data_IF_251770341220
#
_entry.id   IF_251770341220
#
_cell.length_a   1.000
_cell.length_b   1.000
_cell.length_c   1.000
_cell.angle_alpha   90.00
_cell.angle_beta   90.00
_cell.angle_gamma   90.00
#
_symmetry.space_group_name_H-M   'P 1'
#
loop_
_entity.id
_entity.type
_entity.pdbx_description
1 polymer ?
#
# COMPACT_ATOMS: atom_id res chain seq x y z
N UNK A 1 -5.44 10.17 1.48
CA UNK A 1 -6.77 11.21 0.68
C UNK A 1 -8.02 11.25 1.49
N UNK A 2 -8.55 9.49 2.45
CA UNK A 2 -9.54 9.55 2.98
C UNK A 2 -10.82 9.01 1.99
N UNK A 3 -10.34 9.14 0.67
CA UNK A 3 -12.01 8.65 -0.08
C UNK A 3 -11.87 7.59 -0.39
N UNK A 4 -11.72 6.55 0.15
CA UNK A 4 -11.53 4.46 0.14
C UNK A 4 -13.02 4.42 -0.08
N UNK A 5 -14.05 4.81 0.45
CA UNK A 5 -15.93 4.91 0.03
C UNK A 5 -16.45 5.46 -1.35
N UNK A 6 -15.30 6.34 -2.26
CA UNK A 6 -15.95 7.01 -3.15
C UNK A 6 -15.65 6.00 -4.61
N UNK A 7 -13.97 5.06 -4.00
CA UNK A 7 -13.32 4.59 -5.45
C UNK A 7 -12.77 3.04 -5.39
N UNK A 8 -13.86 2.02 -4.11
CA UNK A 8 -13.12 1.23 -3.82
C UNK A 8 -14.49 0.29 -3.89
N UNK A 9 -14.38 -0.98 -5.33
CA UNK A 9 -15.34 -1.43 -5.08
C UNK A 9 -16.05 -2.64 -4.01
N UNK A 10 -16.87 -2.78 -4.11
CA UNK A 10 -17.62 -4.08 -2.93
C UNK A 10 -16.42 -4.97 -2.95
N UNK A 11 -15.30 -5.42 -1.81
CA UNK A 11 -14.82 -6.33 -2.36
C UNK A 11 -12.59 -6.02 -1.55
N UNK A 12 -13.28 -4.07 -1.60
CA UNK A 12 -11.98 -3.64 -0.83
C UNK A 12 -10.91 -3.56 -1.61
N UNK A 13 -10.74 -3.31 -3.05
CA UNK A 13 -9.29 -3.13 -4.41
C UNK A 13 -10.41 -2.12 -5.39
N UNK A 14 -9.09 -1.57 -5.72
CA UNK A 14 -9.83 -0.99 -6.97
C UNK A 14 -10.09 -1.99 -8.02
N UNK A 15 -10.55 -1.72 -8.90
CA UNK A 15 -11.05 -2.72 -10.28
C UNK A 15 -9.95 -3.07 -11.16
N UNK A 16 -10.18 -4.08 -11.85
CA UNK A 16 -9.06 -3.94 -12.66
C UNK A 16 -8.78 -2.98 -13.82
N UNK A 17 -7.64 -2.19 -13.89
CA UNK A 17 -6.70 -1.56 -14.71
C UNK A 17 -7.80 0.03 -13.90
N UNK A 18 -7.97 0.11 -13.23
CA UNK A 18 -8.51 1.09 -12.53
C UNK A 18 -7.46 2.36 -11.84
N UNK A 19 -7.52 3.50 -12.43
CA UNK A 19 -6.36 4.66 -11.99
C UNK A 19 -6.83 5.51 -11.33
N UNK A 20 -5.65 5.96 -10.54
CA UNK A 20 -5.60 7.25 -10.14
C UNK A 20 -4.79 8.62 -10.95
N UNK A 21 -5.48 9.73 -11.26
CA UNK A 21 -4.53 10.19 -12.15
C UNK A 21 -4.08 11.65 -11.85
N UNK A 22 -2.90 12.02 -10.87
CA UNK A 22 -2.75 13.38 -10.33
C UNK A 22 -2.13 14.23 -11.30
N UNK A 23 -3.31 15.69 -11.47
CA UNK A 23 -2.83 16.52 -12.46
C UNK A 23 -2.36 17.91 -11.54
N UNK A 24 -0.65 18.41 -12.13
CA UNK A 24 -0.50 19.48 -11.40
C UNK A 24 -0.97 20.82 -12.61
N UNK A 25 -1.39 21.53 -11.35
CA UNK A 25 -1.77 22.92 -12.33
C UNK A 25 -1.29 24.28 -12.06
N UNK A 26 -0.88 25.06 -12.89
CA UNK A 26 -0.30 26.32 -12.24
C UNK A 26 -1.36 27.50 -12.97
N UNK A 27 -2.00 28.07 -11.91
CA UNK A 27 -3.19 28.97 -12.15
C UNK A 27 -2.50 30.68 -12.46
N UNK A 28 -2.18 31.19 -13.33
CA UNK A 28 -1.81 32.36 -14.05
C UNK A 28 -2.64 33.59 -13.34
N UNK A 29 -3.00 33.22 -12.89
CA UNK A 29 -4.23 34.72 -12.24
C UNK A 29 -3.55 35.15 -10.43
N UNK A 30 -3.34 34.33 -9.63
CA UNK A 30 -3.05 33.88 -8.35
C UNK A 30 -1.34 33.48 -8.34
N UNK A 31 -0.93 32.76 -9.45
CA UNK A 31 0.62 32.20 -9.69
C UNK A 31 0.67 31.23 -8.92
N UNK A 32 -0.31 30.65 -8.30
CA UNK A 32 -0.01 29.16 -7.70
C UNK A 32 0.03 28.25 -7.97
N UNK A 33 0.35 26.90 -7.05
CA UNK A 33 -0.06 25.59 -7.60
C UNK A 33 -0.81 25.01 -7.36
N UNK A 34 -2.06 24.03 -8.32
CA UNK A 34 -2.80 23.56 -7.45
C UNK A 34 -2.73 21.74 -8.29
N UNK A 35 -3.70 21.08 -7.63
CA UNK A 35 -3.77 19.97 -7.99
C UNK A 35 -5.11 19.70 -8.29
N UNK A 36 -5.45 18.76 -9.46
CA UNK A 36 -6.37 17.96 -10.15
C UNK A 36 -6.63 16.51 -9.65
N UNK A 37 -7.27 15.86 -9.23
CA UNK A 37 -7.62 14.61 -8.74
C UNK A 37 -8.48 13.77 -9.47
N UNK A 38 -8.21 12.92 -10.41
CA UNK A 38 -9.38 11.83 -11.08
C UNK A 38 -9.17 10.82 -11.34
N UNK A 39 -10.11 9.91 -11.25
CA UNK A 39 -10.11 8.39 -11.17
C UNK A 39 -10.89 7.75 -12.42
N UNK A 40 -10.43 6.82 -12.54
CA UNK A 40 -10.97 5.84 -13.96
C UNK A 40 -11.32 4.59 -13.41
N UNK A 41 -12.60 3.95 -13.49
CA UNK A 41 -12.74 3.12 -12.53
C UNK A 41 -12.72 1.38 -12.82
N UNK A 42 -12.34 1.50 -13.84
CA UNK A 42 -12.34 0.00 -14.46
C UNK A 42 -11.84 -0.07 -16.08
N UNK A 43 -11.47 -1.24 -16.68
CA UNK A 43 -10.97 -1.21 -18.03
C UNK A 43 -12.31 -1.43 -19.08
N UNK A 44 -13.64 -1.48 -18.44
CA UNK A 44 -14.73 -1.36 -19.43
C UNK A 44 -15.55 -0.34 -19.46
N UNK A 45 -14.74 0.51 -18.26
CA UNK A 45 -15.01 2.14 -18.39
C UNK A 45 -14.56 2.84 -18.77
N UNK A 46 -14.54 3.79 -19.68
CA UNK A 46 -13.48 4.88 -20.70
C UNK A 46 -13.77 6.01 -19.55
N UNK A 47 -14.73 6.66 -18.97
CA UNK A 47 -15.01 7.76 -18.22
C UNK A 47 -14.08 7.48 -17.28
N UNK A 48 -13.71 9.18 -17.32
CA UNK A 48 -12.48 9.80 -16.56
C UNK A 48 -13.16 10.20 -15.33
N UNK A 49 -13.68 10.23 -13.67
CA UNK A 49 -14.54 11.03 -13.15
C UNK A 49 -13.19 12.29 -12.22
N UNK A 50 -13.59 13.38 -12.22
CA UNK A 50 -12.82 14.25 -11.50
C UNK A 50 -13.51 13.82 -9.83
N UNK A 51 -12.53 13.95 -8.87
CA UNK A 51 -12.76 13.14 -7.57
C UNK A 51 -12.45 14.29 -7.03
N UNK A 52 -11.42 15.27 -7.43
CA UNK A 52 -10.96 16.27 -6.30
C UNK A 52 -12.29 16.93 -5.59
N UNK A 53 -13.48 17.19 -6.08
CA UNK A 53 -14.54 17.87 -5.30
C UNK A 53 -14.58 17.16 -4.02
N UNK A 54 -14.51 16.05 -3.81
CA UNK A 54 -14.76 14.66 -2.73
C UNK A 54 -13.72 14.95 -1.57
N UNK A 55 -13.06 15.51 -1.89
CA UNK A 55 -11.54 15.77 -0.91
C UNK A 55 -12.19 17.22 -0.21
N UNK A 56 -12.39 16.54 1.09
CA UNK A 56 -13.45 17.84 2.24
C UNK A 56 -12.28 18.76 2.39
N UNK A 57 -11.11 18.52 2.14
CA UNK A 57 -10.19 20.01 2.35
C UNK A 57 -9.99 20.98 1.08
N UNK A 58 -10.70 20.27 -0.31
CA UNK A 58 -11.01 21.24 -1.40
C UNK A 58 -12.23 21.59 -1.73
N UNK A 59 -12.86 21.68 -0.72
CA UNK A 59 -14.16 22.76 -0.18
C UNK A 59 -15.34 22.46 -1.78
N UNK A 60 -15.60 21.61 -2.52
CA UNK A 60 -16.20 20.83 -3.32
C UNK A 60 -15.72 21.86 -4.57
N UNK A 61 -14.23 22.19 -4.78
CA UNK A 61 -13.55 22.95 -6.07
C UNK A 61 -12.78 21.90 -6.47
N UNK A 62 -12.66 21.96 -8.24
CA UNK A 62 -12.09 21.42 -9.34
C UNK A 62 -11.16 20.95 -9.41
N UNK A 63 -10.35 22.09 -8.24
CA UNK A 63 -8.91 22.70 -8.40
C UNK A 63 -8.64 22.21 -6.88
N UNK A 64 -7.87 21.85 -6.68
CA UNK A 64 -6.93 22.22 -4.94
C UNK A 64 -5.51 22.82 -4.86
N UNK A 65 -5.48 23.58 -3.83
CA UNK A 65 -4.31 24.18 -3.77
C UNK A 65 -3.31 22.92 -3.22
N UNK A 66 -2.02 22.90 -3.79
CA UNK A 66 -1.28 22.13 -3.81
C UNK A 66 -0.23 22.31 -2.32
N UNK A 67 -0.89 22.53 -1.59
CA UNK A 67 -0.67 22.22 -0.12
C UNK A 67 -1.07 21.79 0.42
N UNK A 68 -2.28 21.49 0.58
CA UNK A 68 -3.62 20.38 0.96
C UNK A 68 -2.58 19.13 0.22
N UNK A 69 -2.49 18.96 -0.80
CA UNK A 69 -1.73 17.48 -1.54
C UNK A 69 -0.28 17.24 -0.83
N UNK A 70 0.33 18.44 -0.69
CA UNK A 70 1.13 18.30 0.41
C UNK A 70 1.34 17.85 1.78
N UNK A 71 0.14 18.55 2.49
CA UNK A 71 -0.38 17.92 3.94
C UNK A 71 -0.79 16.41 4.40
N UNK A 72 -1.32 15.81 2.86
CA UNK A 72 -1.47 14.57 3.05
C UNK A 72 -0.16 13.97 2.94
N UNK A 73 0.66 13.96 1.93
CA UNK A 73 1.53 13.42 1.48
C UNK A 73 3.50 13.38 3.27
N UNK A 74 3.21 14.33 3.43
CA UNK A 74 3.79 14.56 4.94
C UNK A 74 2.87 14.00 5.60
N UNK A 75 1.82 13.15 6.15
CA UNK A 75 1.38 12.68 7.10
C UNK A 75 1.36 11.20 6.81
N UNK A 76 1.42 10.87 5.46
CA UNK A 76 1.82 9.64 4.76
C UNK A 76 2.94 9.05 4.91
N UNK A 77 4.29 9.87 4.25
CA UNK A 77 5.50 9.85 4.57
C UNK A 77 5.90 8.74 5.90
N UNK A 78 6.34 7.71 5.59
CA UNK A 78 7.48 6.64 6.12
C UNK A 78 8.53 7.71 6.66
N UNK A 79 8.71 8.17 8.23
CA UNK A 79 9.78 9.20 8.83
C UNK A 79 10.98 8.48 8.94
N UNK A 80 11.70 7.50 8.60
CA UNK A 80 12.32 6.26 8.66
C UNK A 80 12.47 6.18 7.27
N UNK A 81 13.47 6.41 6.10
CA UNK A 81 14.12 6.36 5.23
C UNK A 81 14.13 4.67 4.41
N UNK A 82 14.19 3.77 5.48
CA UNK A 82 14.64 2.49 5.77
C UNK A 82 14.13 1.75 5.04
N UNK A 83 14.00 1.73 3.85
CA UNK A 83 12.98 0.69 2.74
C UNK A 83 12.86 -0.62 3.08
N UNK A 84 14.37 -1.21 2.99
CA UNK A 84 14.76 -2.04 3.52
C UNK A 84 14.48 -2.97 4.81
N UNK A 85 13.88 -2.05 5.76
CA UNK A 85 13.48 -2.13 7.27
C UNK A 85 12.10 -2.88 6.86
N UNK A 86 11.67 -2.33 6.56
CA UNK A 86 9.31 -1.95 5.48
C UNK A 86 9.41 -2.86 4.94
N UNK A 87 10.24 -3.09 3.23
CA UNK A 87 9.66 -3.91 2.05
C UNK A 87 10.85 -4.85 2.04
N UNK A 88 11.55 -5.35 2.49
CA UNK A 88 12.67 -6.50 2.83
C UNK A 88 12.25 -7.23 3.27
N UNK A 89 11.31 -8.46 2.80
CA UNK A 89 10.63 -9.52 3.62
C UNK A 89 11.96 -10.46 3.18
N UNK A 90 12.97 -11.36 4.57
CA UNK A 90 13.11 -12.32 3.52
C UNK A 90 12.30 -13.46 4.00
N UNK A 91 12.11 -14.07 2.90
CA UNK A 91 11.50 -15.43 2.87
C UNK A 91 12.20 -17.03 3.72
N UNK A 92 13.38 -16.92 3.88
CA UNK A 92 14.39 -17.48 4.48
C UNK A 92 14.34 -17.59 5.91
N UNK A 93 14.05 -16.28 6.85
CA UNK A 93 14.11 -15.89 7.67
C UNK A 93 12.76 -17.01 8.89
N UNK A 94 11.64 -16.94 8.21
CA UNK A 94 10.15 -18.32 8.73
C UNK A 94 10.97 -19.95 8.60
N UNK A 95 11.49 -20.21 7.29
CA UNK A 95 12.40 -21.29 7.53
C UNK A 95 12.77 -22.33 8.31
N UNK A 96 13.32 -21.61 9.06
CA UNK A 96 14.05 -21.98 9.99
C UNK A 96 13.54 -22.55 11.44
N UNK A 97 12.04 -23.00 11.44
CA UNK A 97 11.67 -23.74 12.41
C UNK A 97 11.29 -25.30 12.68
N UNK A 98 12.21 -26.08 12.08
CA UNK A 98 11.70 -27.41 11.93
C UNK A 98 12.87 -28.36 11.64
N UNK A 99 14.09 -28.17 12.56
CA UNK A 99 15.12 -29.19 12.66
C UNK A 99 15.23 -29.30 13.51
N UNK A 100 14.98 -29.87 14.91
CA UNK A 100 14.85 -29.98 16.28
C UNK A 100 14.77 -31.51 16.52
N UNK A 101 13.52 -31.79 15.85
CA UNK A 101 12.97 -33.22 16.32
C UNK A 101 13.42 -34.37 15.83
N UNK A 102 14.96 -34.73 15.29
CA UNK A 102 15.20 -35.70 14.64
C UNK A 102 16.52 -36.03 15.66
N UNK A 103 17.15 -35.76 16.23
CA UNK A 103 18.18 -36.14 17.59
C UNK A 103 17.42 -37.07 18.65
N UNK A 104 16.08 -37.06 18.80
CA UNK A 104 15.67 -37.95 20.04
C UNK A 104 15.06 -39.11 19.40
N UNK A 105 14.72 -39.47 18.20
CA UNK A 105 15.29 -40.28 17.74
C UNK A 105 16.07 -41.57 17.77
N UNK A 106 16.93 -40.68 17.16
CA UNK A 106 18.29 -41.53 16.99
C UNK A 106 19.07 -42.38 18.44
N UNK A 107 18.83 -41.13 20.31
CA UNK A 107 19.27 -41.69 21.03
C UNK A 107 18.12 -42.68 21.78
N UNK A 108 17.07 -42.82 20.95
CA UNK A 108 16.33 -43.98 21.41
C UNK A 108 16.77 -45.25 21.06
N UNK A 109 16.63 -45.70 19.10
CA UNK A 109 17.70 -46.60 18.79
C UNK A 109 18.71 -46.91 19.18
N UNK A 110 19.74 -45.93 19.65
CA UNK A 110 21.21 -46.56 20.04
C UNK A 110 21.24 -47.04 21.60
N UNK A 111 19.55 -46.92 22.24
CA UNK A 111 19.77 -47.32 23.71
C UNK A 111 18.96 -48.77 23.34
N UNK A 112 18.37 -49.02 22.63
CA UNK A 112 17.96 -50.31 22.71
C UNK A 112 18.99 -51.37 22.02
N UNK A 113 19.76 -50.97 21.27
CA UNK A 113 21.02 -51.71 20.45
C UNK A 113 21.87 -51.95 21.79
N UNK A 114 22.26 -51.59 22.42
CA UNK A 114 22.92 -51.58 23.66
C UNK A 114 23.05 -52.61 24.95
N UNK A 115 21.20 -52.71 24.60
CA UNK A 115 20.49 -54.02 25.28
C UNK A 115 20.72 -55.41 24.96
N UNK A 116 21.16 -55.69 23.80
CA UNK A 116 21.04 -56.60 23.70
C UNK A 116 22.26 -57.22 23.12
N UNK A 117 23.10 -56.84 23.57
CA UNK A 117 24.79 -57.71 23.46
C UNK A 117 25.26 -57.85 25.20
#
# INVERSE_FOLDING_TARGET
MGIQSQVVISGGYPAYSAATIVELWMNNTDNQPYFKLLYRTSDVEDEIYPITPKLYECGGKAYCKLDVFRSYAARTKIEEPDMEKWCSTDPRKNAAISLWSFSTIAFILMSYSWSHI
#
